data_IF_639394375201
#
_entry.id   IF_639394375201
#
_cell.length_a   1.000
_cell.length_b   1.000
_cell.length_c   1.000
_cell.angle_alpha   90.00
_cell.angle_beta   90.00
_cell.angle_gamma   90.00
#
_symmetry.space_group_name_H-M   'P 1'
#
loop_
_entity.id
_entity.type
_entity.pdbx_description
1 polymer ?
#
# COMPACT_ATOMS: atom_id res chain seq x y z
N UNK A 1 -7.32 15.55 -22.40
CA UNK A 1 -6.18 15.42 -23.41
C UNK A 1 -5.83 13.81 -22.87
N UNK A 2 -5.77 12.93 -24.03
CA UNK A 2 -5.19 11.11 -23.43
C UNK A 2 -3.31 11.49 -23.59
N UNK A 3 -2.72 11.73 -22.73
CA UNK A 3 -0.93 11.35 -22.81
C UNK A 3 -0.67 10.28 -22.92
N UNK A 4 -0.51 9.56 -23.56
CA UNK A 4 0.01 8.55 -24.10
C UNK A 4 1.32 8.29 -23.13
N UNK A 5 1.52 7.61 -22.03
CA UNK A 5 2.95 7.65 -21.14
C UNK A 5 3.46 6.60 -22.11
N UNK A 6 4.95 6.83 -22.15
CA UNK A 6 6.02 5.62 -22.79
C UNK A 6 6.23 4.79 -21.87
N UNK A 7 6.40 3.49 -22.50
CA UNK A 7 6.90 2.09 -21.93
C UNK A 7 7.88 2.27 -21.19
N UNK A 8 9.10 3.01 -21.16
CA UNK A 8 10.06 3.10 -20.07
C UNK A 8 9.58 3.83 -18.79
N UNK A 9 8.49 4.51 -19.22
CA UNK A 9 8.26 5.74 -17.96
C UNK A 9 7.39 4.53 -17.20
N UNK A 10 6.63 3.70 -17.89
CA UNK A 10 5.15 2.86 -17.03
C UNK A 10 5.68 1.98 -16.18
N UNK A 11 7.05 1.18 -16.39
CA UNK A 11 7.67 0.40 -16.34
C UNK A 11 8.55 0.88 -14.81
N UNK A 12 8.95 2.03 -14.94
CA UNK A 12 9.49 2.80 -14.03
C UNK A 12 8.46 3.05 -12.93
N UNK A 13 7.71 3.32 -12.99
CA UNK A 13 6.62 3.90 -12.25
C UNK A 13 6.08 2.68 -11.73
N UNK A 14 6.15 1.46 -12.04
CA UNK A 14 5.89 -0.39 -11.57
C UNK A 14 6.46 -0.31 -10.71
N UNK A 15 8.05 -0.28 -10.99
CA UNK A 15 9.31 -0.96 -10.28
C UNK A 15 9.21 0.28 -9.02
N UNK A 16 8.52 1.86 -9.10
CA UNK A 16 8.75 2.12 -7.77
C UNK A 16 7.46 2.03 -7.03
N UNK A 17 6.36 1.39 -7.88
CA UNK A 17 4.91 0.83 -6.53
C UNK A 17 4.77 -0.60 -6.22
N UNK A 18 6.24 -1.23 -6.96
CA UNK A 18 6.30 -2.45 -6.49
C UNK A 18 7.41 -2.24 -4.80
N UNK A 19 8.23 -1.24 -5.03
CA UNK A 19 8.86 -1.27 -3.71
C UNK A 19 7.91 -0.62 -2.62
N UNK A 20 7.28 0.08 -2.99
CA UNK A 20 5.99 1.00 -2.15
C UNK A 20 5.36 -0.37 -1.19
N UNK A 21 4.82 -1.31 -2.23
CA UNK A 21 3.72 -2.26 -1.85
C UNK A 21 5.11 -3.26 -1.08
N UNK A 22 6.15 -3.42 -1.00
CA UNK A 22 7.08 -4.11 -0.19
C UNK A 22 7.01 -3.62 0.99
N UNK A 23 7.67 -2.18 1.15
CA UNK A 23 7.71 -2.00 1.78
C UNK A 23 6.61 -1.75 3.35
N UNK A 24 5.33 -1.56 2.68
CA UNK A 24 3.47 -1.50 3.36
C UNK A 24 3.61 -2.89 4.09
N UNK A 25 4.04 -4.07 3.13
CA UNK A 25 4.00 -5.29 3.90
C UNK A 25 4.42 -5.51 5.27
N UNK A 26 5.62 -5.35 4.80
CA UNK A 26 6.23 -5.03 6.14
C UNK A 26 6.33 -4.07 7.24
N UNK A 27 5.68 -3.26 7.28
CA UNK A 27 4.73 -1.90 7.72
C UNK A 27 3.51 -2.97 8.34
N UNK A 28 2.82 -3.55 7.33
CA UNK A 28 1.58 -4.16 8.15
C UNK A 28 1.51 -5.25 9.18
N UNK A 29 2.88 -6.11 8.89
CA UNK A 29 3.65 -7.39 9.57
C UNK A 29 3.79 -6.63 10.92
N UNK A 30 4.30 -5.44 11.71
CA UNK A 30 4.63 -4.74 12.37
C UNK A 30 3.49 -4.48 13.22
N UNK A 31 2.52 -3.95 12.08
CA UNK A 31 1.35 -3.41 13.38
C UNK A 31 0.61 -4.49 13.96
N UNK A 32 0.65 -5.16 13.23
CA UNK A 32 -0.09 -6.66 13.13
C UNK A 32 0.58 -7.40 14.87
N UNK A 33 1.62 -7.42 14.87
CA UNK A 33 2.63 -7.48 15.86
C UNK A 33 2.38 -6.61 17.15
N UNK A 34 1.96 -5.73 17.28
CA UNK A 34 2.11 -4.04 18.20
C UNK A 34 0.48 -4.74 18.49
N UNK A 35 -0.60 -4.50 17.72
CA UNK A 35 -1.71 -5.30 18.00
C UNK A 35 -2.11 -5.94 18.89
N UNK A 36 -1.10 -6.72 18.22
CA UNK A 36 -1.33 -8.42 19.26
C UNK A 36 -0.94 -8.25 20.85
N UNK A 37 0.31 -7.37 20.63
CA UNK A 37 0.91 -6.87 22.23
C UNK A 37 0.08 -5.89 23.24
N UNK A 38 -0.78 -5.35 22.37
CA UNK A 38 -1.25 -4.07 22.94
C UNK A 38 -2.62 -4.45 23.76
N UNK A 39 -2.32 -4.23 25.17
CA UNK A 39 -3.92 -4.09 25.97
C UNK A 39 -4.60 -3.50 26.40
N UNK A 40 -4.01 -2.18 26.08
CA UNK A 40 -5.06 -1.34 26.19
C UNK A 40 -6.19 -1.24 24.91
N UNK A 41 -7.61 -1.17 25.12
CA UNK A 41 -8.56 -1.11 23.68
C UNK A 41 -8.49 0.08 23.21
N UNK A 42 -8.71 1.04 23.73
CA UNK A 42 -7.81 2.21 22.78
C UNK A 42 -6.92 2.31 21.95
N UNK A 43 -5.86 2.11 22.45
CA UNK A 43 -4.83 2.07 21.66
C UNK A 43 -4.90 0.29 20.15
N UNK A 44 -5.65 -0.77 20.60
CA UNK A 44 -6.08 -1.70 19.79
C UNK A 44 -6.88 -0.65 18.45
N UNK A 45 -8.18 -0.07 19.07
CA UNK A 45 -8.68 0.58 17.84
C UNK A 45 -7.93 0.98 16.93
N UNK A 46 -6.71 2.00 17.49
CA UNK A 46 -5.71 3.09 17.13
C UNK A 46 -5.01 1.80 15.76
N UNK A 47 -4.62 1.14 16.41
CA UNK A 47 -3.93 0.12 15.69
C UNK A 47 -4.71 -1.04 14.32
N UNK A 48 -6.10 -1.03 14.83
CA UNK A 48 -6.82 -1.39 13.62
C UNK A 48 -7.56 -0.92 12.55
N UNK A 49 -7.82 0.88 12.92
CA UNK A 49 -7.59 2.26 12.16
C UNK A 49 -6.45 2.33 11.18
N UNK A 50 -5.54 2.18 11.64
CA UNK A 50 -4.04 2.14 10.54
C UNK A 50 -3.88 1.27 10.13
N UNK A 51 -4.54 -0.14 10.37
CA UNK A 51 -4.22 -1.52 9.58
C UNK A 51 -5.48 -1.05 8.13
N UNK A 52 -6.40 -0.50 8.52
CA UNK A 52 -7.81 -0.35 7.46
C UNK A 52 -6.88 0.86 6.56
N UNK A 53 -6.63 1.60 6.91
CA UNK A 53 -5.80 2.56 6.04
C UNK A 53 -4.61 2.14 5.05
N UNK A 54 -3.76 1.46 5.09
CA UNK A 54 -3.59 0.36 5.20
C UNK A 54 -3.84 -0.49 4.07
N UNK A 55 -4.51 -1.13 4.07
CA UNK A 55 -5.30 -1.68 3.35
C UNK A 55 -6.10 -1.09 2.03
N UNK A 56 -6.27 0.46 2.48
CA UNK A 56 -7.12 0.69 1.06
C UNK A 56 -6.25 1.50 0.36
N UNK A 57 -4.91 1.90 0.92
CA UNK A 57 -3.59 2.77 0.24
C UNK A 57 -3.01 1.53 -0.69
N UNK A 58 -2.85 0.27 -0.21
CA UNK A 58 -2.54 -0.57 -1.05
C UNK A 58 -3.33 -0.96 -2.19
N UNK A 59 -5.07 -1.18 -1.96
CA UNK A 59 -6.04 -1.28 -3.06
C UNK A 59 -5.36 0.13 -4.36
N UNK A 60 -5.54 1.24 -3.50
CA UNK A 60 -5.15 2.27 -4.47
C UNK A 60 -4.19 2.11 -5.33
N UNK A 61 -2.61 1.90 -4.65
CA UNK A 61 -1.93 1.21 -5.46
C UNK A 61 -1.98 0.41 -6.65
N UNK A 62 -2.55 -0.49 -6.46
CA UNK A 62 -2.81 -1.96 -7.06
C UNK A 62 -3.68 -1.28 -8.40
N UNK A 63 -4.96 -0.60 -7.99
CA UNK A 63 -5.49 -0.43 -8.42
C UNK A 63 -5.37 0.97 -10.36
N UNK A 64 -4.01 1.65 -9.48
CA UNK A 64 -3.10 2.69 -10.47
C UNK A 64 -2.51 1.90 -11.35
N UNK A 65 -1.71 0.76 -10.60
CA UNK A 65 -0.47 -0.08 -11.50
C UNK A 65 -1.28 -0.89 -13.11
N UNK A 66 -2.72 -1.82 -12.21
CA UNK A 66 -3.10 -1.85 -13.77
C UNK A 66 -3.50 -0.89 -14.79
N UNK A 67 -4.62 0.44 -14.22
CA UNK A 67 -4.81 1.08 -15.00
C UNK A 67 -3.92 1.81 -15.95
N UNK A 68 -2.54 2.03 -15.18
CA UNK A 68 -1.44 3.19 -15.69
C UNK A 68 -0.60 2.28 -16.13
N UNK A 69 -0.09 1.53 -15.68
CA UNK A 69 1.09 0.79 -15.28
C UNK A 69 1.06 -0.46 -16.35
N UNK A 70 0.42 -1.67 -16.31
CA UNK A 70 0.52 -2.45 -16.92
C UNK A 70 -0.22 -2.64 -18.12
N UNK A 71 -1.42 -1.39 -18.63
CA UNK A 71 -1.87 -1.51 -19.81
C UNK A 71 -1.02 -0.95 -20.91
#
# INVERSE_FOLDING_TARGET
>A
MNTRIPRPDKDRMRAQLEEVLRQQKAWMEKIEAFQMETKAPDYQAFWADLNNSYVELNNKISRYMVRKCNR
#
